data_IF_970850249308
#
_entry.id   IF_970850249308
#
_cell.length_a   1.000
_cell.length_b   1.000
_cell.length_c   1.000
_cell.angle_alpha   90.00
_cell.angle_beta   90.00
_cell.angle_gamma   90.00
#
_symmetry.space_group_name_H-M   'P 1'
#
loop_
_entity.id
_entity.type
_entity.pdbx_description
1 polymer ?
#
# COMPACT_ATOMS: atom_id res chain seq x y z
N UNK A 1 21.15 -14.24 -6.89
CA UNK A 1 20.65 -14.56 -5.72
C UNK A 1 19.69 -14.99 -5.93
N UNK A 2 18.26 -13.58 -5.93
CA UNK A 2 16.96 -13.58 -5.67
C UNK A 2 16.44 -14.43 -6.35
N UNK A 3 16.60 -14.37 -7.93
CA UNK A 3 15.44 -15.10 -8.64
C UNK A 3 15.98 -16.48 -8.22
N UNK A 4 16.58 -17.23 -8.01
CA UNK A 4 16.64 -19.28 -7.79
C UNK A 4 15.93 -18.88 -6.55
N UNK A 5 15.93 -18.07 -5.39
CA UNK A 5 15.22 -18.28 -4.22
C UNK A 5 13.52 -18.16 -4.55
N UNK A 6 13.37 -16.97 -5.61
CA UNK A 6 11.92 -17.30 -5.98
C UNK A 6 11.27 -18.64 -6.61
N UNK A 7 11.91 -19.17 -7.80
CA UNK A 7 11.68 -19.96 -8.67
C UNK A 7 11.78 -21.21 -7.36
N UNK A 8 12.70 -21.33 -6.56
CA UNK A 8 12.36 -22.65 -5.13
C UNK A 8 11.46 -22.15 -4.78
N UNK A 9 10.78 -21.46 -4.53
CA UNK A 9 9.61 -21.11 -3.55
C UNK A 9 8.26 -21.38 -4.73
N UNK A 10 8.38 -21.32 -5.80
CA UNK A 10 7.46 -21.55 -7.03
C UNK A 10 7.19 -23.04 -6.81
N UNK A 11 8.17 -23.52 -7.15
CA UNK A 11 8.44 -25.38 -7.09
C UNK A 11 7.64 -25.34 -6.10
N UNK A 12 8.14 -25.17 -4.58
CA UNK A 12 7.64 -25.95 -3.29
C UNK A 12 6.42 -25.28 -3.28
N UNK A 13 5.62 -24.17 -3.67
CA UNK A 13 4.40 -23.54 -3.03
C UNK A 13 3.25 -23.21 -4.05
N UNK A 14 3.44 -23.15 -5.27
CA UNK A 14 3.13 -22.63 -6.45
C UNK A 14 3.33 -21.78 -6.81
N UNK A 15 2.63 -21.00 -7.50
CA UNK A 15 2.32 -19.60 -7.76
C UNK A 15 2.31 -18.66 -6.39
N UNK A 16 2.83 -17.80 -6.00
CA UNK A 16 2.28 -16.68 -5.41
C UNK A 16 0.57 -15.83 -5.73
N UNK A 17 0.19 -16.02 -4.65
CA UNK A 17 -1.33 -15.12 -4.19
C UNK A 17 -1.08 -13.71 -4.55
N UNK A 18 -0.55 -12.98 -3.63
CA UNK A 18 -0.52 -11.60 -3.91
C UNK A 18 1.22 -11.25 -4.28
N UNK A 19 0.92 -10.12 -5.12
CA UNK A 19 1.95 -9.15 -4.82
C UNK A 19 2.02 -7.64 -4.39
N UNK A 20 2.65 -7.66 -3.60
CA UNK A 20 2.17 -6.27 -2.48
C UNK A 20 3.76 -5.38 -2.52
N UNK A 21 3.26 -3.91 -2.80
CA UNK A 21 4.31 -3.00 -2.63
C UNK A 21 3.83 -2.25 -1.21
N UNK A 22 5.33 -2.20 -0.16
CA UNK A 22 4.91 -1.57 1.03
C UNK A 22 5.89 0.14 0.74
N UNK A 23 5.27 1.07 0.22
CA UNK A 23 6.04 2.16 -0.02
C UNK A 23 5.81 3.08 1.45
N UNK A 24 6.23 3.61 2.62
CA UNK A 24 6.04 4.39 3.41
C UNK A 24 6.87 5.72 3.44
N UNK A 25 5.86 6.75 3.12
CA UNK A 25 5.93 8.41 3.14
C UNK A 25 6.80 8.62 4.42
N UNK A 26 8.43 8.83 4.31
CA UNK A 26 8.97 9.12 5.61
C UNK A 26 8.71 10.45 5.70
N UNK A 27 8.96 11.40 4.69
CA UNK A 27 8.85 12.97 4.31
C UNK A 27 7.58 12.91 5.64
N UNK A 28 6.97 12.69 5.51
CA UNK A 28 5.19 12.76 6.24
C UNK A 28 5.27 11.96 7.33
N UNK A 29 6.23 11.17 7.78
CA UNK A 29 5.69 10.53 8.94
C UNK A 29 6.32 11.20 10.16
N UNK A 30 5.30 11.35 11.48
CA UNK A 30 6.36 12.18 12.01
C UNK A 30 7.13 10.98 13.03
N UNK A 31 6.90 9.89 13.21
CA UNK A 31 7.94 8.87 13.82
C UNK A 31 9.42 9.12 13.01
N UNK A 32 9.69 9.25 11.34
CA UNK A 32 10.25 9.20 10.91
C UNK A 32 11.42 10.29 11.20
N UNK A 33 10.59 11.51 11.35
CA UNK A 33 11.29 13.08 12.32
C UNK A 33 11.65 12.44 13.45
N UNK A 34 10.82 11.81 13.95
CA UNK A 34 11.44 11.70 15.73
C UNK A 34 12.63 10.99 15.77
N UNK A 35 12.66 10.08 15.24
CA UNK A 35 14.05 9.02 14.60
C UNK A 35 15.27 10.20 14.55
N UNK A 36 14.94 10.98 13.63
CA UNK A 36 15.93 12.21 13.00
C UNK A 36 15.72 13.14 14.09
N UNK A 37 15.82 13.10 15.21
CA UNK A 37 15.90 13.78 16.54
C UNK A 37 15.04 15.06 16.65
N UNK A 38 13.28 15.12 15.77
CA UNK A 38 12.94 16.16 16.38
C UNK A 38 11.96 15.77 17.68
N UNK A 39 12.00 16.69 18.42
CA UNK A 39 11.09 16.64 19.55
C UNK A 39 10.07 16.45 19.58
N UNK A 40 8.86 15.35 19.27
CA UNK A 40 7.69 15.47 18.73
C UNK A 40 6.91 13.90 20.48
N UNK A 41 6.10 14.84 20.62
CA UNK A 41 5.39 13.80 21.49
C UNK A 41 4.49 12.80 21.04
N UNK A 42 4.77 11.99 20.35
CA UNK A 42 4.42 10.83 20.45
C UNK A 42 3.24 10.36 20.52
N UNK A 43 2.54 10.22 21.46
CA UNK A 43 1.55 10.30 22.17
C UNK A 43 0.27 11.25 22.19
N UNK A 44 0.64 12.35 21.61
CA UNK A 44 -0.10 14.03 21.25
C UNK A 44 0.47 14.57 20.21
N UNK A 45 0.75 14.23 18.82
CA UNK A 45 0.72 14.63 17.69
C UNK A 45 -0.18 15.81 17.30
N UNK A 46 0.27 16.82 17.21
CA UNK A 46 -0.54 17.90 16.42
C UNK A 46 0.07 18.08 14.72
N UNK A 47 -1.29 18.32 13.98
CA UNK A 47 -0.77 18.39 12.90
C UNK A 47 -0.20 19.57 12.30
N UNK A 48 -0.29 20.96 13.50
CA UNK A 48 0.24 22.45 13.30
C UNK A 48 1.94 22.54 13.62
N UNK A 49 2.36 21.49 14.32
CA UNK A 49 3.60 21.31 14.91
C UNK A 49 4.36 21.01 13.82
N UNK A 50 4.08 20.13 12.55
CA UNK A 50 4.82 19.67 11.48
C UNK A 50 5.04 21.04 11.15
N UNK A 51 6.57 20.74 10.68
CA UNK A 51 6.99 22.22 9.76
C UNK A 51 6.89 21.80 8.70
N UNK A 52 6.71 22.66 7.07
CA UNK A 52 6.83 22.49 6.06
C UNK A 52 7.43 21.25 5.38
N UNK A 53 6.71 20.87 4.03
CA UNK A 53 7.00 19.54 3.54
C UNK A 53 8.41 19.76 3.22
N UNK A 54 9.01 21.23 2.78
CA UNK A 54 10.38 21.33 2.51
C UNK A 54 11.56 21.21 3.64
N UNK A 55 11.06 21.93 4.51
CA UNK A 55 11.86 21.44 5.61
C UNK A 55 12.09 20.13 6.33
N UNK A 56 10.63 19.47 6.69
CA UNK A 56 10.66 17.71 6.59
C UNK A 56 11.64 17.07 5.49
N UNK A 57 11.70 17.34 4.32
CA UNK A 57 12.46 16.86 3.34
C UNK A 57 13.99 17.01 3.97
N UNK A 58 14.44 17.92 4.22
CA UNK A 58 15.93 18.43 4.09
C UNK A 58 15.93 17.59 5.89
N UNK A 59 15.47 17.78 7.10
CA UNK A 59 15.86 17.04 7.80
C UNK A 59 15.74 15.45 7.17
N UNK A 60 14.85 14.98 6.95
CA UNK A 60 14.80 13.03 6.78
C UNK A 60 16.39 13.24 5.25
N UNK A 61 16.38 13.70 4.14
CA UNK A 61 17.75 13.52 3.77
C UNK A 61 18.83 13.64 4.63
N UNK A 62 18.75 14.87 5.57
CA UNK A 62 19.92 14.71 6.17
C UNK A 62 20.45 13.51 7.13
N UNK A 63 19.06 12.58 7.46
CA UNK A 63 19.20 11.52 8.66
C UNK A 63 19.01 10.27 8.16
N UNK A 64 19.68 9.96 6.82
CA UNK A 64 19.35 8.17 6.17
C UNK A 64 19.38 7.15 6.94
N UNK A 65 20.09 7.35 8.48
CA UNK A 65 19.82 5.86 8.95
C UNK A 65 18.79 6.48 9.81
N UNK A 66 18.43 7.58 10.32
CA UNK A 66 17.34 7.10 10.87
C UNK A 66 15.80 6.91 10.02
N UNK A 67 15.93 7.34 8.89
CA UNK A 67 14.94 7.04 7.47
C UNK A 67 15.01 5.46 7.40
N UNK A 68 16.46 4.91 7.65
CA UNK A 68 16.28 3.07 7.88
C UNK A 68 15.53 2.53 9.08
N UNK A 69 16.07 3.50 10.24
CA UNK A 69 15.25 2.82 11.43
C UNK A 69 13.68 2.91 11.35
N UNK A 70 12.91 4.24 10.85
CA UNK A 70 11.71 3.99 10.58
C UNK A 70 10.89 2.66 9.72
N UNK A 71 11.57 2.52 8.78
CA UNK A 71 11.43 1.85 7.70
C UNK A 71 11.45 0.34 7.98
N UNK A 72 12.31 -0.02 8.88
CA UNK A 72 12.38 -1.08 9.27
C UNK A 72 11.95 -1.57 10.51
N UNK A 73 11.44 -0.56 11.41
CA UNK A 73 10.33 -0.96 12.39
C UNK A 73 8.80 -1.00 11.90
N UNK A 74 8.37 -0.09 10.80
CA UNK A 74 7.13 -0.29 10.60
C UNK A 74 6.75 -1.02 9.50
N UNK A 75 8.00 -1.92 9.08
CA UNK A 75 7.90 -2.88 7.44
C UNK A 75 7.69 -4.15 8.95
N UNK A 76 8.91 -4.53 9.78
CA UNK A 76 8.83 -5.87 10.66
C UNK A 76 7.18 -5.82 11.40
N UNK A 77 6.43 -4.90 11.66
CA UNK A 77 5.74 -4.48 12.64
C UNK A 77 4.35 -4.74 11.80
N UNK A 78 4.19 -4.31 10.01
CA UNK A 78 3.46 -4.98 9.74
C UNK A 78 3.34 -6.06 8.83
N UNK A 79 4.60 -7.05 8.85
CA UNK A 79 4.98 -8.29 8.07
C UNK A 79 4.17 -9.01 9.55
N UNK A 80 4.80 -8.65 10.91
CA UNK A 80 4.52 -9.38 12.03
C UNK A 80 3.06 -9.48 12.30
N UNK A 81 2.72 -8.10 12.49
CA UNK A 81 1.02 -8.14 12.70
C UNK A 81 -0.20 -8.06 11.78
N UNK A 82 0.24 -7.86 10.92
CA UNK A 82 -0.86 -7.95 9.52
C UNK A 82 -0.57 -9.15 8.89
N UNK A 83 0.72 -9.18 8.01
CA UNK A 83 0.72 -10.00 7.01
C UNK A 83 1.01 -11.91 7.61
N UNK A 84 2.06 -11.41 9.03
CA UNK A 84 1.54 -12.76 9.59
C UNK A 84 0.55 -12.97 10.97
N UNK A 85 -0.10 -11.87 11.20
CA UNK A 85 -0.85 -11.98 12.15
C UNK A 85 -2.13 -12.16 11.60
N UNK A 86 -2.50 -12.56 10.31
CA UNK A 86 -3.68 -12.61 9.46
C UNK A 86 -4.59 -12.24 8.70
N UNK A 87 -4.26 -11.13 8.51
CA UNK A 87 -5.11 -9.65 7.97
C UNK A 87 -5.56 -10.58 6.68
N UNK A 88 -5.02 -10.94 5.42
CA UNK A 88 -5.03 -11.56 4.46
C UNK A 88 -5.42 -13.03 4.44
N UNK A 89 -5.61 -13.39 5.68
CA UNK A 89 -6.12 -15.06 5.96
C UNK A 89 -4.16 -15.96 6.40
N UNK A 90 -4.83 -16.97 6.46
CA UNK A 90 -3.57 -18.12 6.72
C UNK A 90 -2.15 -17.70 5.79
N UNK A 91 -1.18 -17.57 5.93
CA UNK A 91 -0.03 -16.95 4.63
C UNK A 91 0.82 -18.44 5.65
N UNK A 92 1.15 -19.16 4.06
CA UNK A 92 2.12 -20.56 3.77
C UNK A 92 3.60 -19.79 4.09
N UNK A 93 3.54 -18.72 3.29
CA UNK A 93 5.09 -17.95 2.92
C UNK A 93 4.86 -16.80 2.79
N UNK A 94 6.33 -15.75 2.91
CA UNK A 94 6.12 -14.67 2.05
C UNK A 94 7.66 -14.89 1.81
N UNK A 95 8.20 -13.64 0.44
CA UNK A 95 9.40 -13.47 0.15
C UNK A 95 9.48 -12.10 0.00
N UNK A 96 10.65 -11.29 0.72
CA UNK A 96 10.75 -9.99 0.22
C UNK A 96 11.81 -9.13 0.18
N UNK A 97 11.87 -7.95 -0.93
CA UNK A 97 12.95 -7.34 -0.91
C UNK A 97 12.51 -6.04 -0.74
N UNK A 98 14.32 -5.07 -0.17
CA UNK A 98 14.22 -4.04 0.01
C UNK A 98 14.75 -3.14 -1.23
N UNK A 99 14.28 -2.02 -1.61
CA UNK A 99 15.18 -1.29 -2.81
C UNK A 99 14.92 -0.13 -2.54
N UNK A 100 15.59 0.57 -2.79
CA UNK A 100 15.78 2.78 -2.65
C UNK A 100 15.00 3.00 -3.97
N UNK A 101 14.09 3.85 -3.62
CA UNK A 101 13.37 4.27 -4.75
C UNK A 101 14.41 5.62 -5.35
N UNK A 102 13.80 6.16 -6.28
CA UNK A 102 14.48 7.35 -7.21
C UNK A 102 14.76 8.30 -6.39
N UNK A 103 14.07 8.41 -5.46
CA UNK A 103 14.49 9.50 -4.38
C UNK A 103 14.99 9.33 -3.12
N UNK A 104 15.30 8.51 -3.11
CA UNK A 104 16.00 7.83 -1.73
C UNK A 104 15.43 6.53 -0.64
N UNK A 105 14.04 7.20 -0.95
CA UNK A 105 13.39 6.49 0.18
C UNK A 105 13.15 4.53 -0.06
N UNK A 106 13.37 3.91 1.09
CA UNK A 106 12.86 2.75 1.12
C UNK A 106 11.86 1.99 0.93
N UNK A 107 11.24 1.18 0.07
CA UNK A 107 10.49 0.56 -0.41
C UNK A 107 10.48 -1.17 -0.16
N UNK A 108 8.95 -1.77 0.02
CA UNK A 108 9.40 -3.39 0.00
C UNK A 108 8.66 -4.08 -1.13
N UNK A 109 9.17 -4.99 -1.77
CA UNK A 109 8.42 -5.53 -2.81
C UNK A 109 8.27 -6.97 -1.98
N UNK A 110 6.98 -7.14 -2.00
CA UNK A 110 6.46 -9.05 -1.27
C UNK A 110 6.13 -9.59 -2.04
N UNK A 111 6.24 -11.02 -2.13
CA UNK A 111 5.26 -12.09 -2.62
C UNK A 111 4.70 -13.14 -1.64
N UNK A 112 3.46 -12.98 -1.37
CA UNK A 112 2.66 -13.40 -0.55
C UNK A 112 2.21 -14.66 -0.89
N UNK A 113 2.15 -16.00 -0.78
CA UNK A 113 1.43 -17.37 -0.84
C UNK A 113 0.09 -17.42 0.30
N UNK A 114 -1.00 -17.36 0.16
CA UNK A 114 -1.36 -17.59 1.10
C UNK A 114 -2.04 -19.28 0.94
N UNK A 115 -2.67 -19.86 2.31
CA UNK A 115 -3.09 -21.40 2.61
C UNK A 115 -4.21 -21.26 2.11
N UNK A 116 -5.19 -20.86 0.80
CA UNK A 116 -5.79 -20.87 0.28
C UNK A 116 -6.45 -22.67 -0.75
N UNK A 117 -7.27 -23.49 -0.80
CA UNK A 117 -7.30 -24.61 -1.18
C UNK A 117 -7.75 -24.01 -2.70
N UNK A 118 -8.33 -22.84 -2.86
CA UNK A 118 -9.08 -22.89 -4.40
C UNK A 118 -8.15 -22.14 -5.31
N UNK A 119 -7.52 -22.93 -6.27
CA UNK A 119 -6.73 -22.92 -7.18
C UNK A 119 -7.74 -22.13 -8.69
N UNK A 120 -7.12 -21.28 -9.75
CA UNK A 120 -7.82 -20.85 -10.57
C UNK A 120 -8.84 -21.27 -11.31
N UNK A 121 -8.40 -22.89 -11.56
CA UNK A 121 -8.96 -24.14 -12.31
C UNK A 121 -10.63 -24.34 -11.37
N UNK A 122 -10.37 -24.10 -9.64
CA UNK A 122 -11.26 -24.41 -9.19
C UNK A 122 -12.25 -23.12 -8.96
N UNK A 123 -12.12 -22.06 -9.45
CA UNK A 123 -12.73 -20.85 -9.33
C UNK A 123 -13.36 -20.41 -10.73
N UNK A 124 -12.82 -21.19 -12.06
CA UNK A 124 -13.48 -21.43 -13.03
C UNK A 124 -14.88 -22.57 -12.90
N UNK A 125 -14.48 -23.41 -12.47
CA UNK A 125 -15.64 -24.56 -11.93
C UNK A 125 -16.90 -23.91 -11.76
N UNK A 126 -16.26 -23.29 -10.11
CA UNK A 126 -17.48 -22.37 -9.19
C UNK A 126 -18.18 -21.41 -9.55
N UNK A 127 -17.37 -20.60 -10.89
CA UNK A 127 -18.25 -19.49 -11.16
C UNK A 127 -19.59 -20.19 -12.39
N UNK A 128 -19.49 -21.10 -12.69
CA UNK A 128 -20.78 -22.12 -13.35
C UNK A 128 -22.04 -22.25 -12.73
N UNK A 129 -21.88 -22.12 -11.60
CA UNK A 129 -22.87 -22.18 -10.57
C UNK A 129 -23.09 -20.44 -10.23
N UNK A 130 -24.69 -20.85 -10.61
CA UNK A 130 -25.59 -19.29 -10.67
C UNK A 130 -25.38 -18.91 -9.14
N UNK A 131 -25.83 -19.60 -8.17
CA UNK A 131 -25.88 -18.79 -6.47
C UNK A 131 -24.61 -18.80 -6.18
N UNK A 132 -23.13 -19.14 -6.53
CA UNK A 132 -21.92 -18.96 -5.96
C UNK A 132 -21.58 -17.70 -7.10
N UNK A 133 -22.06 -17.83 -7.96
CA UNK A 133 -21.66 -16.23 -8.92
C UNK A 133 -22.33 -15.08 -8.25
N UNK A 134 -23.18 -15.28 -7.71
CA UNK A 134 -24.23 -14.06 -7.27
C UNK A 134 -23.72 -13.77 -5.87
N UNK A 135 -23.15 -14.49 -5.45
CA UNK A 135 -22.52 -14.52 -3.84
C UNK A 135 -21.25 -13.62 -4.15
N UNK A 136 -20.05 -14.41 -4.84
CA UNK A 136 -19.37 -13.48 -5.38
C UNK A 136 -18.96 -11.86 -5.89
N UNK A 137 -20.20 -11.67 -6.86
CA UNK A 137 -20.47 -10.12 -6.94
C UNK A 137 -20.52 -9.47 -5.96
N UNK A 138 -21.93 -9.74 -5.56
CA UNK A 138 -21.91 -9.20 -3.72
C UNK A 138 -20.92 -8.85 -2.67
N UNK A 139 -20.14 -9.75 -2.75
CA UNK A 139 -19.02 -10.02 -1.97
C UNK A 139 -17.95 -8.83 -2.58
N UNK A 140 -17.28 -8.92 -3.59
CA UNK A 140 -16.66 -7.83 -4.45
C UNK A 140 -17.80 -6.54 -4.61
N UNK A 141 -18.41 -6.25 -4.42
CA UNK A 141 -19.61 -5.33 -4.20
C UNK A 141 -19.16 -4.33 -2.75
N UNK A 142 -19.42 -5.21 -1.89
CA UNK A 142 -19.37 -4.63 -0.31
C UNK A 142 -17.46 -4.73 -0.37
N UNK A 143 -16.64 -4.55 -0.85
CA UNK A 143 -15.46 -4.86 -0.34
C UNK A 143 -14.61 -3.80 -1.62
N UNK A 144 -14.99 -3.49 -3.05
CA UNK A 144 -14.84 -2.83 -3.73
C UNK A 144 -15.16 -1.31 -3.60
N UNK A 145 -14.87 -0.27 -2.56
CA UNK A 145 -14.79 0.79 -3.16
C UNK A 145 -14.25 1.85 -3.92
N UNK A 146 -14.69 2.85 -4.73
CA UNK A 146 -13.93 3.47 -5.02
C UNK A 146 -14.92 4.80 -4.98
N UNK A 147 -13.63 5.87 -4.05
CA UNK A 147 -14.49 7.28 -3.29
C UNK A 147 -13.06 8.12 -4.22
N UNK A 148 -14.70 9.07 -5.21
CA UNK A 148 -14.05 9.75 -6.19
C UNK A 148 -14.27 11.29 -5.59
N UNK A 149 -15.05 11.62 -4.74
CA UNK A 149 -15.56 12.33 -4.11
C UNK A 149 -14.76 13.58 -4.01
N UNK A 150 -13.63 13.80 -3.62
CA UNK A 150 -12.61 14.41 -3.42
C UNK A 150 -12.38 15.40 -4.96
N UNK A 151 -12.60 14.76 -6.10
CA UNK A 151 -12.24 15.38 -7.39
C UNK A 151 -13.57 15.50 -7.70
N UNK A 152 -14.42 15.78 -7.72
CA UNK A 152 -16.14 16.48 -8.01
C UNK A 152 -15.87 18.31 -7.84
N UNK A 153 -15.10 18.50 -6.83
CA UNK A 153 -14.56 19.87 -6.18
C UNK A 153 -13.63 20.76 -7.24
N UNK A 154 -13.52 20.56 -8.31
CA UNK A 154 -12.60 21.93 -9.05
C UNK A 154 -12.86 21.92 -10.36
N UNK A 155 -12.86 23.00 -10.90
CA UNK A 155 -13.17 24.00 -12.17
C UNK A 155 -14.48 23.97 -12.83
N UNK A 156 -15.70 24.60 -12.01
CA UNK A 156 -16.93 25.09 -13.09
C UNK A 156 -15.66 26.50 -13.16
N UNK A 157 -15.05 26.48 -15.13
CA UNK A 157 -15.13 28.00 -15.76
C UNK A 157 -16.54 28.04 -16.04
N UNK A 158 -16.58 29.65 -15.36
CA UNK A 158 -17.24 30.48 -16.26
C UNK A 158 -17.36 30.83 -17.52
N UNK A 159 -17.83 30.57 -18.57
CA UNK A 159 -18.05 31.19 -19.72
C UNK A 159 -19.09 32.54 -20.03
N UNK A 160 -18.19 33.69 -20.51
CA UNK A 160 -18.95 34.73 -20.32
C UNK A 160 -20.16 35.02 -20.78
N UNK A 161 -20.97 33.79 -21.19
CA UNK A 161 -22.29 34.01 -21.70
C UNK A 161 -23.30 33.26 -20.67
N UNK A 162 -22.76 33.06 -19.27
CA UNK A 162 -23.91 32.68 -18.47
C UNK A 162 -24.44 31.21 -17.87
N UNK A 163 -24.07 30.24 -19.68
CA UNK A 163 -24.89 29.04 -19.56
C UNK A 163 -23.21 27.90 -19.28
N UNK A 164 -23.66 27.91 -17.88
CA UNK A 164 -23.23 26.40 -17.73
C UNK A 164 -22.65 25.76 -18.23
N UNK A 165 -22.26 24.82 -19.24
CA UNK A 165 -22.01 23.69 -19.72
C UNK A 165 -20.70 23.00 -18.74
N UNK A 166 -20.84 21.41 -18.81
CA UNK A 166 -20.09 20.34 -18.38
C UNK A 166 -19.86 19.75 -19.38
N UNK A 167 -18.34 19.93 -19.18
CA UNK A 167 -17.60 19.06 -20.48
C UNK A 167 -16.42 18.08 -19.11
N UNK A 168 -16.90 17.13 -19.89
CA UNK A 168 -15.20 16.15 -19.14
C UNK A 168 -14.38 16.00 -20.43
N UNK A 169 -12.59 16.09 -19.83
CA UNK A 169 -11.98 15.67 -20.67
C UNK A 169 -11.47 14.59 -19.72
N UNK A 170 -11.53 13.45 -20.28
CA UNK A 170 -11.15 12.36 -20.11
C UNK A 170 -9.32 12.37 -20.47
N UNK A 171 -8.09 12.48 -19.46
CA UNK A 171 -6.86 12.27 -19.77
C UNK A 171 -6.71 10.98 -19.93
#
# INVERSE_FOLDING_TARGET
ALRPRIHALIYNQGLPSIFLTLNPADIHSPVALYFAGVPFDLDNIQMDQLMDTYKRAEIIASHPVATAKFFHLLITNILDTMIVGGVLGPVKAYFGIVESQGRGSLHLHLLIWLDHDMKPADMKEKIQNADFREKLKAYLEDIIKEDLDEFKEKYVFENSDGMKSLTFAYI
#
